data_IF_125182797951
#
_entry.id   IF_125182797951
#
_cell.length_a   1.000
_cell.length_b   1.000
_cell.length_c   1.000
_cell.angle_alpha   90.00
_cell.angle_beta   90.00
_cell.angle_gamma   90.00
#
_symmetry.space_group_name_H-M   'P 1'
#
loop_
_entity.id
_entity.type
_entity.pdbx_description
1 polymer ?
#
# COMPACT_ATOMS: atom_id res chain seq x y z
N UNK A 1 -4.74 7.93 -2.13
CA UNK A 1 -6.09 8.51 -2.25
C UNK A 1 -6.67 9.66 -3.18
N UNK A 2 -8.10 9.37 -3.66
CA UNK A 2 -8.69 11.09 -4.31
C UNK A 2 -9.60 11.22 -2.92
N UNK A 3 -9.04 13.01 -2.74
CA UNK A 3 -9.39 13.36 -1.45
C UNK A 3 -8.39 13.97 -0.90
N UNK A 4 -8.69 14.10 0.61
CA UNK A 4 -7.54 14.28 1.20
C UNK A 4 -6.60 13.54 2.31
N UNK A 5 -5.31 13.66 2.53
CA UNK A 5 -4.28 12.87 3.12
C UNK A 5 -5.03 12.40 4.67
N UNK A 6 -5.57 13.22 5.33
CA UNK A 6 -5.73 12.98 6.84
C UNK A 6 -6.66 12.05 6.58
N UNK A 7 -6.41 11.32 8.28
CA UNK A 7 -7.36 10.27 8.34
C UNK A 7 -7.92 10.14 9.56
N UNK A 8 -8.56 9.08 10.23
CA UNK A 8 -8.82 8.70 11.29
C UNK A 8 -8.72 7.36 11.91
N UNK A 9 -8.62 6.58 13.11
CA UNK A 9 -8.86 5.33 13.32
C UNK A 9 -10.06 5.35 14.05
N UNK A 10 -10.92 4.45 14.16
CA UNK A 10 -12.17 4.09 14.22
C UNK A 10 -12.42 3.53 15.80
N UNK A 11 -13.29 3.45 16.54
CA UNK A 11 -13.55 3.13 17.72
C UNK A 11 -13.03 1.44 17.83
N UNK A 12 -13.04 0.68 16.95
CA UNK A 12 -11.94 -0.73 17.30
C UNK A 12 -10.45 -0.41 17.15
N UNK A 13 -10.12 0.55 17.34
CA UNK A 13 -8.65 0.78 17.12
C UNK A 13 -7.90 -0.13 16.48
N UNK A 14 -8.51 -0.18 14.87
CA UNK A 14 -7.60 -0.42 13.97
C UNK A 14 -7.96 -0.14 12.48
N UNK A 15 -9.33 0.25 12.43
CA UNK A 15 -9.93 0.46 11.32
C UNK A 15 -9.82 1.77 10.99
N UNK A 16 -8.95 2.18 9.78
CA UNK A 16 -8.24 3.52 9.35
C UNK A 16 -8.70 4.51 7.93
N UNK A 17 -9.45 5.22 8.60
CA UNK A 17 -10.46 5.61 7.30
C UNK A 17 -9.95 7.19 6.82
N UNK A 18 -10.11 7.66 5.71
CA UNK A 18 -10.12 9.24 5.22
C UNK A 18 -10.68 10.11 6.28
N UNK A 19 -10.48 10.98 6.18
CA UNK A 19 -11.21 11.66 6.88
C UNK A 19 -12.33 12.63 6.72
N UNK A 20 -12.35 13.01 5.62
CA UNK A 20 -13.16 13.65 4.13
C UNK A 20 -13.79 12.11 3.67
N UNK A 21 -13.86 11.20 4.04
CA UNK A 21 -14.77 9.79 3.47
C UNK A 21 -14.45 9.43 1.85
N UNK A 22 -13.53 10.27 1.43
CA UNK A 22 -13.18 9.95 -0.38
C UNK A 22 -12.43 8.59 -0.38
N UNK A 23 -12.10 8.23 -1.06
CA UNK A 23 -11.63 6.56 -1.60
C UNK A 23 -10.83 7.05 -1.51
N UNK A 24 -9.87 5.49 -0.73
CA UNK A 24 -8.47 5.36 -0.80
C UNK A 24 -8.12 4.17 -1.62
N UNK A 25 -6.90 3.80 -1.96
CA UNK A 25 -6.47 2.85 -2.54
C UNK A 25 -5.14 2.60 -1.79
N UNK A 26 -4.22 1.04 -1.66
CA UNK A 26 -3.26 1.00 -1.54
C UNK A 26 -2.23 -0.20 -2.15
N UNK A 27 -1.03 -0.41 -2.71
CA UNK A 27 -0.56 -1.54 -2.58
C UNK A 27 1.14 -1.69 -2.00
N UNK A 28 1.22 -2.69 -2.04
CA UNK A 28 2.18 -3.19 -1.45
C UNK A 28 3.11 -3.95 -2.06
N UNK A 29 4.38 -3.85 -1.82
CA UNK A 29 6.08 -5.01 -2.22
C UNK A 29 6.58 -5.31 -1.06
N UNK A 30 7.17 -6.50 -0.91
CA UNK A 30 8.18 -6.47 -0.39
C UNK A 30 9.51 -6.51 -1.17
N UNK A 31 10.72 -5.73 -0.97
CA UNK A 31 11.76 -5.83 -2.01
C UNK A 31 13.00 -6.21 -1.06
N UNK A 32 14.15 -7.18 -1.64
CA UNK A 32 15.05 -7.26 -1.10
C UNK A 32 16.32 -6.35 -2.23
N UNK A 33 17.51 -6.11 -1.67
CA UNK A 33 18.23 -5.19 -2.16
C UNK A 33 19.18 -6.46 -2.55
N UNK A 34 19.92 -6.45 -3.51
CA UNK A 34 21.20 -7.09 -3.70
C UNK A 34 22.53 -6.67 -4.37
N UNK A 35 23.37 -7.42 -4.92
CA UNK A 35 24.50 -6.67 -5.49
C UNK A 35 24.11 -6.62 -6.84
N UNK A 36 23.27 -7.52 -7.31
CA UNK A 36 22.33 -7.31 -9.05
C UNK A 36 21.85 -6.08 -9.06
N UNK A 37 20.80 -5.47 -7.92
CA UNK A 37 19.42 -4.89 -7.81
C UNK A 37 18.89 -5.32 -6.83
N UNK A 38 17.65 -3.84 -6.90
CA UNK A 38 16.06 -4.64 -6.20
C UNK A 38 15.40 -5.78 -6.45
N UNK A 39 15.18 -6.68 -5.73
CA UNK A 39 14.14 -8.20 -6.17
C UNK A 39 13.04 -7.82 -5.68
N UNK A 40 11.82 -7.56 -6.39
CA UNK A 40 10.31 -7.22 -5.57
C UNK A 40 10.15 -8.81 -5.35
N UNK A 41 10.51 -9.27 -4.03
CA UNK A 41 9.69 -10.65 -3.39
C UNK A 41 8.41 -11.20 -3.80
N UNK A 42 7.74 -10.11 -4.01
CA UNK A 42 5.89 -10.46 -3.80
C UNK A 42 5.35 -9.89 -5.12
N UNK A 43 5.94 -10.08 -6.18
CA UNK A 43 5.66 -9.63 -7.71
C UNK A 43 5.28 -11.06 -8.03
N UNK A 44 4.37 -11.27 -8.84
CA UNK A 44 4.00 -12.62 -9.53
C UNK A 44 4.98 -13.04 -10.42
N UNK A 45 5.12 -14.69 -10.08
CA UNK A 45 6.18 -15.13 -11.04
C UNK A 45 5.78 -15.11 -12.45
N UNK A 46 7.32 -15.18 -13.45
CA UNK A 46 6.91 -15.47 -15.09
C UNK A 46 5.94 -14.37 -15.60
N UNK A 47 5.18 -13.42 -15.02
CA UNK A 47 4.92 -12.08 -15.46
C UNK A 47 5.57 -11.32 -16.10
N UNK A 48 5.28 -11.53 -18.00
CA UNK A 48 6.07 -10.54 -18.66
C UNK A 48 5.13 -9.36 -18.64
N UNK A 49 5.60 -8.26 -18.34
CA UNK A 49 3.95 -6.57 -18.78
C UNK A 49 4.69 -6.45 -20.70
#
# INVERSE_FOLDING_TARGET
TIGSPEVQVLIDGWTVVTADRSWASHWEHTVAITEDGPWVLTALDEVRL
#
